data_IF_416956396456
#
_entry.id   IF_416956396456
#
_cell.length_a   1.000
_cell.length_b   1.000
_cell.length_c   1.000
_cell.angle_alpha   90.00
_cell.angle_beta   90.00
_cell.angle_gamma   90.00
#
_symmetry.space_group_name_H-M   'P 1'
#
loop_
_entity.id
_entity.type
_entity.pdbx_description
1 polymer ?
#
# COMPACT_ATOMS: atom_id res chain seq x y z
N UNK A 1 40.97 -0.92 7.10
CA UNK A 1 39.81 -1.75 7.96
C UNK A 1 38.61 -1.59 8.54
N UNK A 2 38.92 0.01 8.53
CA UNK A 2 37.48 0.27 9.89
C UNK A 2 36.71 1.25 8.84
N UNK A 3 36.31 1.12 8.17
CA UNK A 3 34.84 1.95 7.00
C UNK A 3 33.54 1.05 7.02
N UNK A 4 32.54 1.87 7.05
CA UNK A 4 31.27 1.03 6.27
C UNK A 4 31.18 0.74 5.31
N UNK A 5 31.56 1.34 4.32
CA UNK A 5 31.59 0.97 2.86
C UNK A 5 32.58 0.76 2.92
N UNK A 6 33.79 -0.06 1.72
CA UNK A 6 34.66 -0.02 0.41
C UNK A 6 34.12 0.35 -0.58
N UNK A 7 34.89 1.36 -1.34
CA UNK A 7 34.84 1.92 -2.72
C UNK A 7 35.61 1.78 -3.50
N UNK A 8 36.41 1.71 -4.99
CA UNK A 8 37.19 1.66 -5.06
C UNK A 8 37.67 3.02 -5.78
N UNK A 9 36.43 3.42 -6.63
CA UNK A 9 36.96 4.80 -6.77
C UNK A 9 35.64 6.05 -6.40
N UNK A 10 35.74 7.17 -6.52
CA UNK A 10 34.77 8.42 -5.97
C UNK A 10 33.92 8.28 -6.32
N UNK A 11 33.61 8.17 -7.87
CA UNK A 11 32.54 8.57 -8.49
C UNK A 11 31.26 7.65 -8.13
N UNK A 12 31.98 6.11 -7.29
CA UNK A 12 30.86 5.58 -6.95
C UNK A 12 30.41 5.99 -5.76
N UNK A 13 30.56 6.91 -5.14
CA UNK A 13 29.68 7.64 -3.90
C UNK A 13 28.80 8.22 -4.52
N UNK A 14 28.30 8.81 -5.55
CA UNK A 14 27.32 9.63 -6.33
C UNK A 14 26.03 8.75 -6.00
N UNK A 15 26.65 7.45 -6.49
CA UNK A 15 25.23 6.35 -6.96
C UNK A 15 24.89 5.42 -5.58
N UNK A 16 26.34 5.40 -4.76
CA UNK A 16 25.80 4.92 -3.22
C UNK A 16 24.43 5.91 -2.38
N UNK A 17 24.93 6.99 -2.19
CA UNK A 17 24.17 8.25 -1.51
C UNK A 17 22.73 8.54 -2.04
N UNK A 18 22.92 8.97 -3.48
CA UNK A 18 21.60 9.80 -4.06
C UNK A 18 20.47 8.32 -4.28
N UNK A 19 20.97 7.06 -4.34
CA UNK A 19 20.15 6.25 -5.24
C UNK A 19 19.59 5.23 -4.11
N UNK A 20 20.90 4.78 -3.35
CA UNK A 20 21.20 3.59 -2.20
C UNK A 20 20.51 4.13 -1.40
N UNK A 21 21.15 5.27 -0.63
CA UNK A 21 20.66 6.31 0.74
C UNK A 21 19.16 6.71 0.75
N UNK A 22 18.93 7.39 -0.57
CA UNK A 22 17.41 7.88 -0.97
C UNK A 22 16.72 6.33 -0.81
N UNK A 23 16.63 5.51 -1.26
CA UNK A 23 15.68 4.46 -1.31
C UNK A 23 15.73 3.76 0.39
N UNK A 24 17.28 3.43 0.81
CA UNK A 24 16.91 2.85 2.24
C UNK A 24 16.36 3.59 3.39
N UNK A 25 16.50 5.18 2.94
CA UNK A 25 15.81 5.88 3.73
C UNK A 25 13.93 6.16 3.73
N UNK A 26 13.95 5.81 2.66
CA UNK A 26 12.40 5.85 1.66
C UNK A 26 12.09 4.67 2.79
N UNK A 27 12.26 3.28 2.19
CA UNK A 27 11.68 2.25 2.70
C UNK A 27 12.27 2.14 4.25
N UNK A 28 13.27 2.32 5.32
CA UNK A 28 13.32 1.86 6.69
C UNK A 28 12.20 3.33 6.90
N UNK A 29 11.99 4.18 6.73
CA UNK A 29 11.08 5.13 7.29
C UNK A 29 9.32 4.55 7.18
N UNK A 30 9.28 4.47 5.87
CA UNK A 30 7.75 3.87 5.68
C UNK A 30 7.15 2.31 6.30
N UNK A 31 8.62 1.62 6.30
CA UNK A 31 8.61 0.18 6.96
C UNK A 31 8.80 0.50 8.73
N UNK A 32 8.70 1.39 9.29
CA UNK A 32 8.72 1.65 11.08
C UNK A 32 7.65 2.48 11.02
N UNK A 33 7.31 3.08 10.27
CA UNK A 33 5.72 3.70 10.22
C UNK A 33 4.69 2.69 10.44
N UNK A 34 4.45 1.41 9.01
CA UNK A 34 3.56 0.60 9.44
C UNK A 34 3.91 -0.19 10.50
N UNK A 35 5.02 -0.54 10.65
CA UNK A 35 5.50 -1.38 12.00
C UNK A 35 4.69 -0.61 13.05
N UNK A 36 4.80 0.37 13.34
CA UNK A 36 4.18 1.32 14.43
C UNK A 36 2.83 0.68 14.61
N UNK A 37 2.09 0.98 13.02
CA UNK A 37 0.85 1.05 12.96
C UNK A 37 -0.11 -0.28 13.59
N UNK A 38 0.80 -1.30 12.90
CA UNK A 38 -0.10 -2.66 12.56
C UNK A 38 0.14 -3.12 14.31
N UNK A 39 0.90 -2.87 14.95
CA UNK A 39 1.61 -2.89 16.42
C UNK A 39 0.34 -2.19 17.35
N UNK A 40 0.38 -0.93 16.76
CA UNK A 40 -0.32 -0.45 17.58
C UNK A 40 -1.89 -0.57 17.50
N UNK A 41 -2.30 -0.95 16.17
CA UNK A 41 -3.71 -1.20 15.76
C UNK A 41 -3.79 -2.74 16.74
N UNK A 42 -3.21 -3.59 16.68
CA UNK A 42 -3.47 -4.92 17.24
C UNK A 42 -3.59 -4.52 18.82
N UNK A 43 -2.69 -3.92 19.87
CA UNK A 43 -2.63 -3.95 21.06
C UNK A 43 -4.51 -2.88 21.47
N UNK A 44 -4.38 -1.41 20.55
CA UNK A 44 -5.54 -1.06 21.00
C UNK A 44 -6.90 -1.97 20.80
N UNK A 45 -6.68 -2.63 19.63
CA UNK A 45 -7.97 -4.45 19.20
C UNK A 45 -7.96 -4.76 21.00
N UNK A 46 -6.85 -5.30 21.22
CA UNK A 46 -7.06 -5.90 23.08
C UNK A 46 -7.72 -4.56 23.92
N UNK A 47 -7.41 -3.50 23.79
CA UNK A 47 -7.45 -2.48 24.79
C UNK A 47 -9.29 -2.07 24.79
N UNK A 48 -9.75 -2.22 23.50
CA UNK A 48 -11.38 -2.40 23.49
C UNK A 48 -12.02 -3.56 24.09
N UNK A 49 -11.35 -4.57 23.97
CA UNK A 49 -12.03 -5.63 24.65
C UNK A 49 -12.12 -5.45 26.13
N UNK A 50 -11.10 -4.85 26.92
CA UNK A 50 -10.74 -5.01 28.67
C UNK A 50 -12.20 -3.73 28.72
N UNK A 51 -12.19 -3.28 27.86
CA UNK A 51 -13.60 -2.29 28.19
C UNK A 51 -15.20 -3.20 28.50
N UNK A 52 -15.26 -4.24 27.87
CA UNK A 52 -16.17 -4.86 27.89
C UNK A 52 -16.41 -6.21 29.18
N UNK A 53 -15.16 -6.38 29.37
CA UNK A 53 -14.44 -7.62 30.20
C UNK A 53 -14.53 -7.10 31.82
N UNK A 54 -15.05 -5.84 31.73
CA UNK A 54 -15.01 -5.80 33.19
C UNK A 54 -13.15 -5.34 33.59
N UNK A 55 -12.24 -5.25 33.06
CA UNK A 55 -10.69 -4.98 33.27
C UNK A 55 -10.00 -6.09 33.84
N UNK A 56 -11.23 -7.47 33.41
CA UNK A 56 -10.36 -8.89 34.29
C UNK A 56 -8.90 -9.20 33.38
N UNK A 57 -8.67 -8.52 32.32
CA UNK A 57 -7.72 -8.81 31.77
C UNK A 57 -7.15 -10.54 30.88
N UNK A 58 -8.48 -10.70 30.75
CA UNK A 58 -8.74 -12.02 29.78
C UNK A 58 -8.54 -11.76 28.05
N UNK A 59 -8.03 -12.34 27.62
CA UNK A 59 -7.67 -12.48 26.38
C UNK A 59 -8.82 -12.89 25.47
N UNK A 60 -9.14 -12.24 24.54
CA UNK A 60 -10.48 -13.23 23.51
C UNK A 60 -9.65 -13.45 22.67
N UNK A 61 -8.37 -13.50 22.11
CA UNK A 61 -7.31 -13.95 21.22
C UNK A 61 -6.64 -15.23 21.86
N UNK A 62 -6.15 -15.91 21.50
CA UNK A 62 -5.74 -17.34 21.84
C UNK A 62 -4.03 -16.19 21.60
N UNK A 63 -2.89 -17.03 22.61
CA UNK A 63 -1.40 -16.47 22.91
C UNK A 63 -0.49 -17.26 21.84
N UNK A 64 -0.96 -17.92 20.91
CA UNK A 64 -0.06 -18.96 19.70
C UNK A 64 -0.91 -17.87 19.13
N UNK A 65 -2.09 -17.42 18.79
CA UNK A 65 -2.48 -16.09 17.38
C UNK A 65 -2.04 -14.51 17.88
N UNK A 66 -1.46 -14.43 19.15
CA UNK A 66 -0.79 -12.92 19.40
C UNK A 66 0.41 -13.31 19.11
N UNK A 67 0.72 -14.14 19.10
CA UNK A 67 2.44 -14.69 18.74
C UNK A 67 2.68 -14.52 17.57
N UNK A 68 2.36 -15.13 16.46
CA UNK A 68 1.95 -16.01 14.93
C UNK A 68 1.64 -14.26 14.52
N UNK A 69 0.93 -13.42 15.07
CA UNK A 69 0.28 -12.55 14.39
C UNK A 69 1.54 -11.43 13.90
N UNK A 70 2.19 -11.34 15.24
CA UNK A 70 3.73 -10.39 14.54
C UNK A 70 5.04 -11.52 13.70
N UNK A 71 5.05 -12.70 14.15
CA UNK A 71 6.03 -13.23 13.83
C UNK A 71 5.99 -13.77 12.00
N UNK A 72 5.12 -14.32 11.65
CA UNK A 72 4.00 -14.86 10.57
C UNK A 72 3.35 -13.71 9.83
N UNK A 73 2.66 -13.67 10.15
CA UNK A 73 1.33 -12.83 9.04
C UNK A 73 1.68 -11.94 8.78
N UNK A 74 2.57 -10.70 9.53
CA UNK A 74 2.62 -9.19 9.51
C UNK A 74 4.20 -9.03 9.04
N UNK A 75 5.02 -9.57 9.44
CA UNK A 75 6.15 -9.26 9.05
C UNK A 75 7.35 -10.03 8.20
N UNK A 76 6.65 -10.92 7.38
CA UNK A 76 7.19 -11.34 6.02
C UNK A 76 6.57 -10.25 4.77
N UNK A 77 5.73 -10.09 4.68
CA UNK A 77 5.36 -9.02 3.78
C UNK A 77 5.64 -7.76 4.02
N UNK A 78 5.74 -7.27 5.08
CA UNK A 78 6.48 -5.50 5.72
C UNK A 78 7.82 -5.62 5.28
N UNK A 79 8.90 -6.76 5.48
CA UNK A 79 9.99 -7.07 4.99
C UNK A 79 10.38 -6.89 3.74
N UNK A 80 9.51 -7.81 2.79
CA UNK A 80 10.33 -7.66 1.74
C UNK A 80 9.03 -6.30 0.79
N UNK A 81 8.02 -6.11 1.31
CA UNK A 81 8.28 -4.36 0.86
C UNK A 81 8.84 -3.00 1.28
N UNK A 82 9.26 -3.35 2.25
CA UNK A 82 10.69 -2.06 2.87
C UNK A 82 11.95 -2.89 2.26
N UNK A 83 12.20 -3.86 1.38
CA UNK A 83 13.60 -4.29 0.85
C UNK A 83 13.32 -3.99 -0.82
N UNK A 84 12.23 -4.45 -1.47
CA UNK A 84 11.64 -4.66 -2.75
C UNK A 84 11.30 -2.55 -3.01
N UNK A 85 10.39 -2.13 -2.57
CA UNK A 85 9.14 -0.51 -2.86
C UNK A 85 10.83 0.13 -3.18
N UNK A 86 10.04 0.82 -4.36
CA UNK A 86 11.08 1.77 -4.66
C UNK A 86 10.48 2.89 -5.13
N UNK A 87 10.66 4.61 -5.10
CA UNK A 87 9.80 5.41 -4.78
C UNK A 87 9.75 6.14 -6.62
N UNK A 88 11.31 6.34 -6.69
CA UNK A 88 12.16 6.27 -8.24
C UNK A 88 12.76 6.15 -8.88
N UNK A 89 13.16 6.16 -9.74
CA UNK A 89 14.01 5.27 -10.75
C UNK A 89 15.24 5.82 -10.34
N UNK A 90 16.35 4.89 -10.60
CA UNK A 90 17.97 5.04 -10.58
C UNK A 90 18.56 6.37 -10.97
N UNK A 91 17.82 6.34 -12.41
CA UNK A 91 18.65 7.51 -13.33
C UNK A 91 17.90 8.85 -13.14
N UNK A 92 16.34 8.41 -12.44
CA UNK A 92 15.71 10.02 -12.32
C UNK A 92 16.59 10.28 -10.99
N UNK A 93 16.59 9.49 -9.94
CA UNK A 93 17.78 9.97 -8.78
C UNK A 93 18.75 11.15 -9.26
N UNK A 94 19.98 10.88 -9.99
CA UNK A 94 20.93 10.65 -10.52
C UNK A 94 20.95 12.42 -11.45
N UNK A 95 19.89 12.14 -12.45
CA UNK A 95 19.65 13.16 -12.78
C UNK A 95 18.92 14.56 -11.74
N UNK A 96 18.22 14.27 -11.29
CA UNK A 96 17.35 15.34 -10.15
C UNK A 96 17.49 14.99 -8.53
N UNK A 97 19.20 15.57 -8.19
CA UNK A 97 19.61 15.87 -7.35
C UNK A 97 18.69 16.49 -5.48
N UNK A 98 17.92 17.13 -6.16
CA UNK A 98 16.89 17.87 -5.34
C UNK A 98 16.02 16.72 -4.38
N UNK A 99 16.04 15.50 -4.79
CA UNK A 99 15.52 14.32 -3.87
C UNK A 99 15.71 14.13 -2.82
N UNK A 100 16.86 14.27 -2.76
CA UNK A 100 17.55 13.83 -1.83
C UNK A 100 17.56 14.83 -0.20
N UNK A 101 17.23 15.76 -1.03
CA UNK A 101 17.01 17.14 0.30
C UNK A 101 16.08 16.04 1.19
N UNK A 102 15.16 15.93 0.83
CA UNK A 102 13.52 15.16 1.73
C UNK A 102 14.66 13.65 3.18
N UNK A 103 15.19 13.61 2.87
CA UNK A 103 16.36 12.54 3.75
C UNK A 103 17.37 13.48 4.23
N UNK A 104 17.92 14.41 4.24
CA UNK A 104 18.30 15.28 5.06
C UNK A 104 17.39 15.90 5.91
N UNK A 105 16.60 16.56 5.58
CA UNK A 105 15.52 17.17 6.30
C UNK A 105 14.45 15.81 7.30
N UNK A 106 14.46 15.04 7.09
CA UNK A 106 13.86 13.83 7.64
C UNK A 106 12.52 14.15 7.35
N UNK A 107 11.88 13.91 6.14
CA UNK A 107 10.58 14.42 6.03
C UNK A 107 9.71 13.30 5.75
N UNK A 108 10.21 12.01 5.82
CA UNK A 108 9.41 10.95 5.89
C UNK A 108 8.60 10.59 6.89
N UNK A 109 9.61 10.56 8.45
CA UNK A 109 9.72 10.23 9.34
C UNK A 109 9.74 11.26 9.77
N UNK A 110 8.69 11.70 10.64
CA UNK A 110 8.14 13.49 11.46
C UNK A 110 7.53 12.64 12.54
N UNK A 111 7.85 13.12 13.77
CA UNK A 111 6.67 12.67 14.94
C UNK A 111 5.39 13.35 14.38
N UNK A 112 4.91 14.10 13.77
CA UNK A 112 3.65 14.49 13.16
C UNK A 112 3.05 12.88 12.74
N UNK A 113 3.97 12.52 11.63
CA UNK A 113 3.12 11.90 10.86
C UNK A 113 3.42 10.44 11.74
N UNK A 114 4.17 10.01 12.88
CA UNK A 114 3.81 9.33 13.78
C UNK A 114 2.46 8.95 14.44
N UNK A 115 2.36 10.19 15.09
CA UNK A 115 1.04 11.04 16.09
C UNK A 115 0.10 10.50 14.81
N UNK A 116 -0.37 10.70 13.46
CA UNK A 116 -1.34 10.65 12.62
C UNK A 116 -1.51 9.17 12.53
N UNK A 117 -0.25 8.17 11.96
CA UNK A 117 -0.53 7.10 11.86
C UNK A 117 -0.88 6.39 13.46
N UNK A 118 -0.53 6.75 14.22
CA UNK A 118 -0.96 6.25 15.68
C UNK A 118 -2.51 6.40 16.06
N UNK A 119 -2.86 7.40 15.66
CA UNK A 119 -4.33 8.16 15.69
C UNK A 119 -5.31 7.31 14.53
N UNK A 120 -4.59 6.97 13.59
CA UNK A 120 -4.98 6.17 12.63
C UNK A 120 -4.79 4.30 13.07
N UNK A 121 -4.08 3.90 13.30
CA UNK A 121 -4.12 2.64 14.06
C UNK A 121 -5.55 2.41 15.31
N UNK A 122 -5.39 3.55 16.02
CA UNK A 122 -6.22 3.34 16.89
C UNK A 122 -8.08 3.57 16.09
N UNK A 123 -8.26 4.14 15.50
CA UNK A 123 -9.06 4.74 14.37
C UNK A 123 -9.62 3.14 14.12
N UNK A 124 -8.31 2.18 13.18
CA UNK A 124 -8.93 1.29 12.52
C UNK A 124 -8.84 0.08 13.68
N UNK A 125 -8.89 0.17 14.40
CA UNK A 125 -8.92 -0.72 15.56
C UNK A 125 -10.29 -0.88 16.44
N UNK A 126 -10.93 0.60 16.51
CA UNK A 126 -11.71 0.72 17.59
C UNK A 126 -12.75 0.52 15.91
N UNK A 127 -12.73 0.85 14.71
CA UNK A 127 -13.67 0.19 13.76
C UNK A 127 -13.99 -1.26 13.95
N UNK A 128 -12.86 -2.12 13.77
CA UNK A 128 -12.64 -3.35 13.73
C UNK A 128 -13.65 -3.95 14.90
N UNK A 129 -13.09 -3.71 16.23
CA UNK A 129 -13.63 -4.21 16.93
C UNK A 129 -15.02 -3.42 17.39
N UNK A 130 -15.79 -2.47 17.12
CA UNK A 130 -16.66 -2.39 17.14
C UNK A 130 -18.25 -2.67 15.83
N UNK A 131 -17.42 -2.72 14.81
CA UNK A 131 -17.84 -3.60 13.34
C UNK A 131 -18.37 -5.15 14.05
N UNK A 132 -17.18 -5.93 14.47
CA UNK A 132 -17.19 -6.82 14.83
C UNK A 132 -18.27 -7.30 15.79
N UNK A 133 -18.21 -6.43 17.02
CA UNK A 133 -19.28 -6.52 17.91
C UNK A 133 -20.50 -6.10 17.30
N UNK A 134 -21.13 -5.31 16.65
CA UNK A 134 -22.29 -5.02 16.44
C UNK A 134 -22.68 -5.89 15.44
N UNK A 135 -21.78 -6.91 14.72
CA UNK A 135 -22.04 -8.00 13.68
C UNK A 135 -22.65 -9.09 14.85
N UNK A 136 -22.06 -9.53 15.24
CA UNK A 136 -21.88 -10.80 16.26
C UNK A 136 -23.06 -10.30 17.98
N UNK A 137 -23.31 -9.10 18.25
CA UNK A 137 -24.56 -8.23 19.40
C UNK A 137 -25.76 -9.78 19.39
N UNK A 138 -25.78 -10.36 20.76
CA UNK A 138 -26.89 -10.64 20.73
C UNK A 138 -26.87 -12.54 20.15
N UNK A 139 -25.92 -12.84 19.54
CA UNK A 139 -25.45 -14.03 18.98
C UNK A 139 -24.79 -15.04 19.84
N UNK A 140 -25.22 -16.39 19.88
CA UNK A 140 -24.61 -17.19 20.43
C UNK A 140 -23.16 -17.79 20.40
N UNK A 141 -22.29 -16.47 20.51
CA UNK A 141 -20.94 -16.41 19.83
C UNK A 141 -20.33 -16.86 21.69
N UNK A 142 -19.12 -17.75 21.60
CA UNK A 142 -18.48 -18.20 22.70
C UNK A 142 -17.55 -17.12 22.50
N UNK A 143 -16.65 -16.31 23.29
CA UNK A 143 -15.66 -15.38 23.37
C UNK A 143 -14.74 -16.02 22.64
N UNK A 144 -14.15 -17.31 22.46
CA UNK A 144 -12.96 -17.49 21.62
C UNK A 144 -13.56 -17.91 20.37
N UNK A 145 -14.43 -18.03 20.02
CA UNK A 145 -14.94 -18.05 18.81
C UNK A 145 -15.37 -16.03 18.03
N UNK A 146 -15.23 -15.46 18.82
CA UNK A 146 -15.23 -14.11 18.79
C UNK A 146 -13.68 -13.75 18.53
N UNK A 147 -12.69 -14.40 18.98
CA UNK A 147 -11.54 -14.01 19.14
C UNK A 147 -10.59 -14.03 18.21
N UNK A 148 -11.02 -15.34 17.28
CA UNK A 148 -11.10 -16.01 15.99
C UNK A 148 -11.60 -15.29 14.78
N UNK A 149 -12.27 -14.76 15.12
CA UNK A 149 -13.06 -13.86 14.23
C UNK A 149 -12.20 -12.07 14.10
N UNK A 150 -12.06 -11.76 15.08
CA UNK A 150 -11.76 -10.57 15.37
C UNK A 150 -10.13 -10.68 15.36
N UNK A 151 -9.22 -11.20 14.94
CA UNK A 151 -7.90 -11.83 14.72
C UNK A 151 -7.94 -11.92 13.09
N UNK A 152 -8.71 -13.00 12.74
CA UNK A 152 -8.35 -13.10 11.28
C UNK A 152 -9.07 -11.52 10.62
N UNK A 153 -9.77 -10.59 11.02
CA UNK A 153 -10.83 -9.12 10.30
C UNK A 153 -9.80 -8.74 10.64
N UNK A 154 -8.81 -8.22 11.97
CA UNK A 154 -7.33 -7.35 11.65
C UNK A 154 -6.79 -7.65 11.07
N UNK A 155 -6.10 -9.11 10.48
CA UNK A 155 -4.91 -9.09 9.74
C UNK A 155 -5.40 -8.91 8.62
N UNK A 156 -6.80 -8.98 7.93
CA UNK A 156 -7.24 -8.67 6.92
C UNK A 156 -6.79 -7.08 6.91
N UNK A 157 -7.60 -6.10 7.36
CA UNK A 157 -7.87 -5.07 7.33
C UNK A 157 -6.06 -4.67 7.63
N UNK A 158 -5.20 -4.81 8.27
CA UNK A 158 -3.67 -4.56 8.61
C UNK A 158 -2.94 -4.97 6.82
N UNK A 159 -3.24 -5.91 6.32
CA UNK A 159 -2.93 -6.17 4.86
C UNK A 159 -3.37 -5.53 3.95
N UNK A 160 -4.43 -5.03 4.25
CA UNK A 160 -5.04 -4.01 2.92
C UNK A 160 -4.21 -3.01 3.29
N UNK A 161 -4.25 -2.40 4.48
CA UNK A 161 -3.54 -1.39 4.62
C UNK A 161 -2.01 -1.19 4.38
N UNK A 162 -1.42 -2.26 3.87
CA UNK A 162 0.03 -2.43 3.65
C UNK A 162 0.00 -2.20 2.21
N UNK A 163 -1.06 -2.87 1.58
CA UNK A 163 -1.52 -3.00 0.01
C UNK A 163 -1.45 -1.22 -0.23
N UNK A 164 -2.74 -0.90 0.39
CA UNK A 164 -2.67 0.80 0.01
C UNK A 164 -1.12 1.79 0.33
N UNK A 165 -0.54 1.39 1.01
CA UNK A 165 1.16 1.89 1.23
C UNK A 165 2.25 1.41 0.14
N UNK A 166 1.55 0.33 -0.65
CA UNK A 166 2.93 -0.34 -1.24
C UNK A 166 3.15 0.94 -2.62
N UNK A 167 4.05 1.20 -2.86
CA UNK A 167 4.14 2.11 -4.12
C UNK A 167 4.24 1.57 -5.45
N UNK A 168 4.91 0.17 -5.30
CA UNK A 168 5.59 -0.74 -6.79
C UNK A 168 5.01 -1.82 -6.29
N UNK A 169 4.08 -2.42 -7.26
CA UNK A 169 3.62 -3.84 -7.05
C UNK A 169 4.56 -4.77 -7.85
N UNK A 170 5.09 -5.51 -7.48
CA UNK A 170 6.33 -6.57 -7.76
C UNK A 170 4.93 -7.60 -7.71
N UNK A 171 5.39 -9.00 -8.83
CA UNK A 171 4.77 -9.93 -8.40
C UNK A 171 5.37 -10.58 -7.06
N UNK A 172 6.40 -10.35 -6.26
CA UNK A 172 6.66 -11.06 -5.14
C UNK A 172 6.13 -10.25 -3.93
N UNK A 173 5.52 -9.01 -4.31
CA UNK A 173 4.76 -8.18 -3.20
C UNK A 173 3.28 -9.18 -3.50
N UNK A 174 2.89 -9.34 -4.19
CA UNK A 174 1.50 -10.08 -4.45
C UNK A 174 1.97 -11.29 -4.14
N UNK A 175 2.40 -12.24 -4.13
CA UNK A 175 2.34 -13.52 -3.81
C UNK A 175 2.64 -13.33 -1.92
N UNK A 176 3.35 -12.36 -1.76
CA UNK A 176 3.84 -12.46 0.13
C UNK A 176 2.57 -11.68 0.30
N UNK A 177 1.99 -10.93 -0.29
CA UNK A 177 0.49 -10.28 0.52
C UNK A 177 -0.70 -10.55 0.80
N UNK A 178 -0.72 -11.60 -0.08
CA UNK A 178 -1.88 -12.46 -0.70
C UNK A 178 -1.87 -13.70 0.26
N UNK A 179 -0.56 -14.39 0.02
CA UNK A 179 0.04 -15.72 0.29
C UNK A 179 -0.11 -15.04 2.34
N UNK A 180 0.22 -14.10 2.69
CA UNK A 180 -0.12 -13.80 4.33
C UNK A 180 -1.14 -13.63 4.61
N UNK A 181 -2.48 -13.58 4.19
CA UNK A 181 -3.76 -13.28 3.98
C UNK A 181 -4.55 -14.78 3.81
N UNK A 182 -3.58 -15.60 3.13
CA UNK A 182 -4.01 -17.13 3.14
C UNK A 182 -3.35 -17.87 4.13
N UNK A 183 -2.68 -17.63 4.69
CA UNK A 183 -1.56 -18.11 5.56
C UNK A 183 -2.18 -18.13 7.10
N UNK A 184 -3.22 -17.59 7.43
CA UNK A 184 -4.29 -17.24 8.17
C UNK A 184 -4.96 -17.89 8.75
N UNK A 185 -5.66 -17.82 7.18
CA UNK A 185 -6.84 -19.14 7.01
C UNK A 185 -6.51 -20.81 7.26
N UNK A 186 -5.18 -21.10 6.70
CA UNK A 186 -3.94 -22.13 6.41
C UNK A 186 -3.96 -22.61 8.09
N UNK A 187 -3.47 -21.61 8.97
CA UNK A 187 -2.81 -22.08 10.18
C UNK A 187 -4.30 -21.97 10.93
N UNK A 188 -5.18 -21.41 10.72
CA UNK A 188 -6.43 -21.19 11.68
C UNK A 188 -7.21 -22.50 11.59
N UNK A 189 -7.19 -22.95 10.07
CA UNK A 189 -7.59 -24.01 9.83
C UNK A 189 -7.11 -25.49 10.90
N UNK A 190 -5.73 -25.13 10.44
CA UNK A 190 -4.92 -26.54 10.81
C UNK A 190 -4.93 -26.66 12.47
N UNK A 191 -4.35 -25.28 12.90
CA UNK A 191 -4.48 -25.28 14.25
C UNK A 191 -5.98 -25.55 15.19
N UNK A 192 -7.38 -25.49 15.03
CA UNK A 192 -8.37 -25.66 15.41
C UNK A 192 -8.44 -26.91 15.44
N UNK A 193 -8.06 -27.65 14.16
CA UNK A 193 -8.31 -28.91 14.05
C UNK A 193 -7.24 -30.27 14.62
N UNK A 194 -5.99 -29.77 14.75
CA UNK A 194 -4.80 -30.31 15.25
C UNK A 194 -5.59 -30.21 16.90
N UNK A 195 -5.95 -29.31 17.60
CA UNK A 195 -6.23 -28.95 18.94
C UNK A 195 -7.28 -29.95 19.35
N UNK A 196 -7.60 -30.33 18.54
CA UNK A 196 -9.06 -30.89 18.34
C UNK A 196 -8.83 -32.55 18.91
N UNK A 197 -7.72 -32.51 18.74
CA UNK A 197 -7.43 -33.99 19.17
C UNK A 197 -6.47 -34.26 20.52
N UNK A 198 -5.78 -32.95 20.62
CA UNK A 198 -4.99 -33.12 21.81
C UNK A 198 -5.62 -32.32 23.18
N UNK A 199 -6.65 -31.64 23.68
CA UNK A 199 -7.55 -31.18 24.35
C UNK A 199 -6.46 -29.97 25.22
N UNK A 200 -6.06 -29.22 24.87
CA UNK A 200 -5.31 -28.07 25.00
C UNK A 200 -6.31 -27.42 25.34
N UNK A 201 -7.32 -26.88 24.76
CA UNK A 201 -7.77 -25.63 24.64
C UNK A 201 -9.10 -26.02 24.26
N UNK A 202 -10.24 -25.02 24.47
CA UNK A 202 -12.01 -25.79 24.01
C UNK A 202 -12.18 -25.08 22.80
N UNK A 203 -10.94 -25.47 21.50
CA UNK A 203 -11.12 -24.54 20.03
C UNK A 203 -11.39 -25.67 19.14
N UNK A 204 -12.18 -26.63 19.68
CA UNK A 204 -12.68 -27.94 18.48
C UNK A 204 -13.45 -27.18 17.19
N UNK A 205 -12.70 -27.52 16.35
CA UNK A 205 -13.43 -27.02 15.00
C UNK A 205 -14.14 -25.59 14.96
N UNK A 206 -13.27 -24.79 15.50
CA UNK A 206 -14.06 -22.95 15.85
C UNK A 206 -14.24 -22.30 14.21
N UNK A 207 -12.56 -22.83 13.77
CA UNK A 207 -12.53 -22.31 12.28
C UNK A 207 -13.77 -23.04 11.37
N UNK A 208 -13.89 -23.97 10.86
CA UNK A 208 -15.04 -24.45 10.18
C UNK A 208 -16.78 -23.72 10.51
N UNK A 209 -17.24 -24.15 11.75
CA UNK A 209 -17.84 -23.15 12.48
C UNK A 209 -18.18 -21.85 12.29
N UNK A 210 -17.50 -20.67 12.59
CA UNK A 210 -17.51 -19.55 12.07
C UNK A 210 -17.13 -19.42 10.66
N UNK A 211 -16.71 -20.06 9.23
CA UNK A 211 -16.55 -19.66 8.53
C UNK A 211 -17.32 -20.33 7.54
N UNK A 212 -18.36 -21.33 8.62
CA UNK A 212 -19.34 -21.73 7.55
C UNK A 212 -20.96 -20.72 7.80
N UNK A 213 -21.15 -19.65 8.62
CA UNK A 213 -21.87 -18.74 8.96
C UNK A 213 -21.40 -17.48 7.65
N UNK A 214 -22.66 -16.99 7.11
CA UNK A 214 -22.22 -15.93 5.89
C UNK A 214 -21.99 -14.54 6.57
N UNK A 215 -22.34 -14.12 8.08
CA UNK A 215 -21.66 -13.20 8.59
C UNK A 215 -20.21 -12.77 8.65
N UNK A 216 -19.91 -14.28 9.02
CA UNK A 216 -18.54 -13.73 9.21
C UNK A 216 -17.59 -13.52 7.71
N UNK A 217 -18.29 -14.12 6.59
CA UNK A 217 -17.60 -13.42 5.18
C UNK A 217 -17.97 -11.80 4.78
N UNK A 218 -19.48 -11.52 5.13
CA UNK A 218 -19.93 -10.38 5.02
C UNK A 218 -18.75 -9.62 6.15
N UNK A 219 -18.87 -9.94 7.39
CA UNK A 219 -17.19 -8.64 7.94
C UNK A 219 -16.08 -8.69 7.27
N UNK A 220 -15.96 -9.61 6.84
CA UNK A 220 -14.36 -9.69 6.41
C UNK A 220 -14.21 -9.39 5.07
N UNK A 221 -15.26 -8.43 3.98
CA UNK A 221 -15.29 -7.50 3.35
C UNK A 221 -15.39 -6.16 3.26
N UNK A 222 -16.69 -6.21 4.47
CA UNK A 222 -16.64 -5.07 4.65
C UNK A 222 -15.97 -4.28 5.73
N UNK A 223 -15.17 -4.85 6.74
CA UNK A 223 -14.01 -4.02 7.73
C UNK A 223 -13.00 -3.63 7.07
N UNK A 224 -12.43 -4.11 6.10
CA UNK A 224 -11.43 -3.55 5.54
C UNK A 224 -12.11 -2.00 4.33
N UNK A 225 -12.99 -1.81 4.09
CA UNK A 225 -13.88 -0.84 3.33
C UNK A 225 -13.98 0.19 4.26
N UNK A 226 -14.85 -0.25 5.12
CA UNK A 226 -15.01 0.62 6.49
C UNK A 226 -13.66 1.48 7.26
N UNK A 227 -12.52 0.80 7.43
CA UNK A 227 -11.35 1.09 7.85
C UNK A 227 -10.75 1.75 7.10
N UNK A 228 -10.31 1.14 5.67
CA UNK A 228 -9.59 1.76 4.90
C UNK A 228 -10.18 3.71 3.69
N UNK A 229 -11.22 3.29 4.14
CA UNK A 229 -12.15 4.66 3.19
C UNK A 229 -11.24 5.71 4.25
N UNK A 230 -11.04 6.20 5.35
CA UNK A 230 -10.68 7.78 5.56
C UNK A 230 -9.13 7.88 5.15
N UNK A 231 -8.81 7.18 5.38
CA UNK A 231 -7.32 6.32 4.72
C UNK A 231 -6.75 6.61 3.06
N UNK A 232 -7.21 6.01 2.27
CA UNK A 232 -7.75 6.60 1.12
C UNK A 232 -8.07 7.38 0.75
N UNK A 233 -9.44 8.22 1.14
CA UNK A 233 -9.69 9.63 1.03
C UNK A 233 -8.27 10.70 1.10
N UNK A 234 -7.97 10.25 2.59
CA UNK A 234 -6.46 11.40 3.34
C UNK A 234 -5.62 11.47 2.29
N UNK A 235 -5.12 10.27 1.35
CA UNK A 235 -4.57 10.32 0.83
C UNK A 235 -4.46 10.88 -0.87
N UNK A 236 -6.23 10.50 -1.85
CA UNK A 236 -6.47 11.31 -2.83
C UNK A 236 -6.38 12.54 -2.38
N UNK A 237 -6.83 13.34 -1.37
CA UNK A 237 -6.98 14.94 -1.16
C UNK A 237 -5.66 15.13 -0.94
N UNK A 238 -4.50 14.25 -0.36
CA UNK A 238 -3.00 15.07 -0.20
C UNK A 238 -2.63 15.08 -1.68
N UNK A 239 -2.76 14.18 -2.94
CA UNK A 239 -2.34 13.88 -4.36
C UNK A 239 -3.14 14.80 -4.93
N UNK A 240 -4.02 14.99 -4.86
CA UNK A 240 -4.73 16.21 -5.55
C UNK A 240 -4.24 17.61 -5.55
N UNK A 241 -4.70 18.03 -3.98
CA UNK A 241 -4.22 19.56 -3.50
C UNK A 241 -2.86 19.60 -2.70
N UNK A 242 -2.04 18.28 -2.21
CA UNK A 242 -0.66 18.73 -2.31
C UNK A 242 0.23 17.68 -2.02
N UNK A 243 0.60 17.72 -3.82
CA UNK A 243 1.29 16.98 -3.87
C UNK A 243 2.73 16.82 -3.76
N UNK A 244 3.35 16.04 -2.83
CA UNK A 244 4.72 16.37 -2.43
C UNK A 244 5.90 16.17 -4.42
N UNK A 245 6.64 16.85 -4.30
CA UNK A 245 7.50 16.93 -5.37
C UNK A 245 7.97 15.41 -5.74
N UNK A 246 8.24 14.39 -4.83
CA UNK A 246 8.55 12.96 -5.24
C UNK A 246 7.53 12.08 -5.95
N UNK A 247 5.89 12.49 -5.65
CA UNK A 247 4.73 12.29 -6.16
C UNK A 247 4.62 12.91 -7.56
N UNK A 248 4.94 13.82 -7.66
CA UNK A 248 4.79 14.64 -8.85
C UNK A 248 5.79 13.66 -10.24
N UNK A 249 7.25 13.37 -9.97
CA UNK A 249 8.37 13.28 -10.51
C UNK A 249 7.99 11.54 -10.66
N UNK A 250 7.38 10.89 -9.87
CA UNK A 250 6.86 9.66 -10.30
C UNK A 250 5.47 9.44 -10.96
N UNK A 251 4.09 10.21 -11.10
CA UNK A 251 3.41 10.28 -12.19
C UNK A 251 3.89 10.78 -13.45
N UNK A 252 5.19 11.80 -13.40
CA UNK A 252 5.97 11.97 -14.59
C UNK A 252 6.55 10.78 -15.26
N UNK A 253 6.93 9.56 -14.43
CA UNK A 253 8.02 8.77 -15.18
C UNK A 253 7.04 7.74 -15.22
N UNK A 254 5.51 7.63 -14.72
CA UNK A 254 4.35 6.56 -15.01
C UNK A 254 3.81 6.93 -16.63
N UNK A 255 3.87 8.15 -16.62
CA UNK A 255 3.53 8.85 -18.05
C UNK A 255 4.66 8.53 -19.09
N UNK A 256 5.82 8.59 -18.83
CA UNK A 256 7.10 8.41 -20.31
C UNK A 256 6.95 6.75 -20.02
N UNK A 257 6.33 5.98 -19.12
CA UNK A 257 6.36 4.43 -19.62
C UNK A 257 5.39 3.97 -19.96
N UNK A 258 4.01 4.73 -20.04
CA UNK A 258 2.68 4.61 -21.09
C UNK A 258 2.97 4.67 -22.33
N UNK A 259 2.98 3.61 -23.22
CA UNK A 259 2.77 4.25 -24.68
C UNK A 259 1.55 4.40 -24.95
N UNK A 260 1.89 5.88 -24.86
CA UNK A 260 0.56 6.81 -25.46
C UNK A 260 0.74 7.00 -26.89
N UNK A 261 -0.18 6.18 -27.57
CA UNK A 261 -0.45 6.45 -29.52
C UNK A 261 -0.23 7.40 -29.09
N UNK A 262 1.00 8.43 -30.42
CA UNK A 262 1.01 9.49 -30.75
C UNK A 262 -0.48 10.02 -31.16
N UNK A 263 -0.71 10.52 -30.70
CA UNK A 263 -1.90 11.48 -31.84
C UNK A 263 -1.45 12.07 -32.90
N UNK A 264 -1.53 11.53 -34.04
CA UNK A 264 -1.20 11.49 -34.77
C UNK A 264 -1.87 13.31 -35.51
N UNK A 265 -0.98 14.10 -35.53
CA UNK A 265 -1.80 15.42 -35.98
C UNK A 265 -1.71 15.24 -37.45
N UNK A 266 -2.68 15.35 -38.17
CA UNK A 266 -2.90 15.09 -39.79
C UNK A 266 -1.71 15.81 -40.21
N UNK A 267 -1.01 15.09 -41.29
CA UNK A 267 -0.17 15.97 -41.83
C UNK A 267 -1.11 16.60 -42.55
N UNK A 268 -1.19 17.50 -43.40
CA UNK A 268 -2.07 18.33 -44.84
C UNK A 268 -1.09 17.73 -45.31
N UNK A 269 -1.63 16.68 -46.17
CA UNK A 269 -1.35 16.06 -47.51
C UNK A 269 -1.87 16.91 -48.45
N UNK A 270 -0.95 17.99 -48.75
CA UNK A 270 -1.19 18.61 -50.35
C UNK A 270 -1.41 17.36 -51.54
N UNK A 271 -3.04 17.27 -51.60
CA UNK A 271 -3.24 16.61 -52.62
C UNK A 271 -3.05 17.79 -54.05
N UNK A 272 -2.20 17.23 -54.81
CA UNK A 272 -2.13 17.74 -56.54
C UNK A 272 -3.03 16.62 -57.04
N UNK A 273 -3.91 17.09 -57.38
CA UNK A 273 -4.67 15.89 -58.31
C UNK A 273 -5.62 16.78 -59.64
N UNK A 274 -4.87 17.02 -60.71
CA UNK A 274 -5.09 16.96 -62.29
C UNK A 274 -6.54 16.70 -62.30
N UNK A 275 -7.82 17.72 -63.21
CA UNK A 275 -7.78 17.50 -64.64
C UNK A 275 -8.95 18.68 -64.74
N UNK A 276 -8.77 19.05 -65.74
CA UNK A 276 -9.62 19.33 -66.83
C UNK A 276 -10.87 20.34 -66.87
N UNK A 277 -10.73 21.61 -67.52
CA UNK A 277 -11.29 22.56 -68.89
C UNK A 277 -12.30 22.99 -68.62
N UNK A 278 -12.10 24.35 -69.41
CA UNK A 278 -12.98 25.00 -70.23
C UNK A 278 -13.48 26.45 -69.87
N UNK A 279 -12.83 27.30 -70.55
CA UNK A 279 -13.51 28.61 -71.31
C UNK A 279 -13.65 29.72 -70.40
N UNK A 280 -12.36 30.43 -71.23
CA UNK A 280 -12.58 32.23 -72.41
C UNK A 280 -12.37 33.34 -71.27
N UNK A 281 -11.38 34.08 -72.39
CA UNK A 281 -11.93 35.53 -72.19
C UNK A 281 -10.69 36.01 -71.66
N UNK A 282 -9.91 36.75 -72.56
CA UNK A 282 -9.24 38.53 -72.56
C UNK A 282 -8.61 38.92 -71.24
N UNK A 283 -7.62 39.52 -72.00
CA UNK A 283 -7.15 40.65 -71.99
C UNK A 283 -6.27 41.37 -70.70
N UNK A 284 -5.16 41.48 -71.26
CA UNK A 284 -4.30 42.66 -70.94
C UNK A 284 -3.00 42.35 -69.99
N UNK A 285 -1.23 42.70 -70.06
CA UNK A 285 -0.64 43.57 -70.34
C UNK A 285 -0.18 43.92 -68.98
N UNK A 286 0.63 44.42 -68.54
CA UNK A 286 2.47 44.76 -68.85
C UNK A 286 3.35 44.69 -67.57
N UNK A 287 4.56 44.15 -68.26
CA UNK A 287 5.51 44.98 -68.13
C UNK A 287 6.14 44.58 -66.69
N UNK A 288 7.34 43.40 -66.22
CA UNK A 288 8.89 43.68 -66.49
C UNK A 288 9.60 44.58 -65.01
N UNK A 289 10.05 44.12 -64.53
CA UNK A 289 11.34 44.56 -64.13
C UNK A 289 11.81 44.17 -62.61
N UNK A 290 13.19 43.21 -62.87
CA UNK A 290 13.97 43.16 -61.89
C UNK A 290 14.84 43.68 -62.11
N UNK A 291 15.86 43.98 -61.23
CA UNK A 291 15.89 43.85 -59.71
C UNK A 291 17.29 44.53 -59.12
N UNK A 292 17.39 44.68 -57.62
CA UNK A 292 18.45 44.69 -56.78
C UNK A 292 18.31 44.83 -55.52
#
# INVERSE_FOLDING_TARGET
>A
MASDFAMGRFHFLEKLLLVHGHWSYSRLARMMLYFFYKNMAYATLLFWWQLFNAWSGSNPIDGINLTIFNLVYTSLPIMVVGVADQDLLAPTLLREKHYYSQGRLSSLYTHWKFGLTVADAIYQSCAVFFLSYGVYYESDVGVTEFGFVINIVIVIVVSFHLAVETLHWTVVNHVLLWGSVAMVFVFNYVYTAIDSQQKFMDTYWIMFAVSSRPRFWFLCLLAPVVCLIPRVIGKVVEQEFFPSDVLRARAAEKQRRSPTPSLVTPVETTEETHNHANNSTQSRTTVFHDPL
#
